data_IF_994754967445
#
_entry.id   IF_994754967445
#
_cell.length_a   1.000
_cell.length_b   1.000
_cell.length_c   1.000
_cell.angle_alpha   90.00
_cell.angle_beta   90.00
_cell.angle_gamma   90.00
#
_symmetry.space_group_name_H-M   'P 1'
#
loop_
_entity.id
_entity.type
_entity.pdbx_description
1 polymer ?
#
# COMPACT_ATOMS: atom_id res chain seq x y z
N UNK A 1 3.59 43.29 -38.69
CA UNK A 1 4.97 42.73 -38.95
C UNK A 1 5.05 42.09 -38.31
N UNK A 2 5.68 41.10 -39.35
CA UNK A 2 6.50 39.55 -38.76
C UNK A 2 5.85 38.38 -38.27
N UNK A 3 4.98 37.84 -38.81
CA UNK A 3 4.99 36.15 -38.99
C UNK A 3 6.10 35.43 -38.87
N UNK A 4 6.59 34.45 -37.71
CA UNK A 4 7.33 33.65 -38.36
C UNK A 4 6.39 32.07 -38.42
N UNK A 5 6.85 31.93 -39.83
CA UNK A 5 6.43 30.41 -40.55
C UNK A 5 7.64 28.90 -39.82
N UNK A 6 7.01 27.99 -39.36
CA UNK A 6 7.73 26.99 -39.40
C UNK A 6 7.52 26.22 -40.60
N UNK A 7 8.73 25.99 -41.04
CA UNK A 7 8.62 25.16 -42.50
C UNK A 7 9.10 23.38 -42.13
N UNK A 8 8.49 22.92 -42.41
CA UNK A 8 8.34 21.54 -42.04
C UNK A 8 9.00 20.90 -43.57
N UNK A 9 10.32 20.09 -43.57
CA UNK A 9 10.47 19.45 -44.67
C UNK A 9 10.20 18.04 -44.87
N UNK A 10 9.64 17.71 -45.94
CA UNK A 10 8.79 16.29 -46.44
C UNK A 10 10.14 15.72 -47.17
N UNK A 11 10.37 14.83 -45.70
CA UNK A 11 11.53 14.16 -46.08
C UNK A 11 10.68 12.17 -46.98
N UNK A 12 10.81 12.48 -47.32
CA UNK A 12 10.14 11.03 -48.32
C UNK A 12 11.47 10.09 -48.33
N UNK A 13 11.62 9.14 -48.05
CA UNK A 13 11.97 7.86 -47.70
C UNK A 13 11.40 7.06 -48.63
N UNK A 14 11.76 6.33 -49.74
CA UNK A 14 11.31 5.50 -50.72
C UNK A 14 12.54 4.19 -50.39
N UNK A 15 12.16 3.45 -50.34
CA UNK A 15 12.84 1.82 -50.54
C UNK A 15 12.62 0.75 -49.37
N UNK A 16 11.81 -0.54 -49.85
CA UNK A 16 12.60 -1.87 -49.51
C UNK A 16 12.00 -2.62 -49.25
N UNK A 17 11.32 -3.44 -50.39
CA UNK A 17 10.53 -4.81 -50.73
C UNK A 17 11.62 -5.76 -49.25
N UNK A 18 10.97 -6.09 -48.40
CA UNK A 18 11.52 -7.31 -47.86
C UNK A 18 10.49 -8.53 -46.90
N UNK A 19 10.97 -10.06 -47.48
CA UNK A 19 10.16 -10.59 -47.32
C UNK A 19 9.57 -11.47 -45.77
N UNK A 20 8.53 -11.78 -45.92
CA UNK A 20 7.50 -12.82 -45.04
C UNK A 20 8.76 -12.65 -43.71
N UNK A 21 7.69 -12.00 -42.44
CA UNK A 21 7.59 -12.27 -41.57
C UNK A 21 6.55 -13.34 -41.04
N UNK A 22 7.18 -14.66 -41.07
CA UNK A 22 5.74 -15.76 -40.51
C UNK A 22 5.73 -15.14 -38.71
N UNK A 23 4.67 -15.08 -38.87
CA UNK A 23 3.80 -14.67 -37.11
C UNK A 23 3.26 -15.90 -37.27
N UNK A 24 3.84 -17.16 -36.41
CA UNK A 24 3.88 -18.65 -35.70
C UNK A 24 3.99 -19.03 -34.49
N UNK A 25 4.65 -18.12 -33.85
CA UNK A 25 5.48 -18.48 -33.00
C UNK A 25 5.17 -17.83 -31.36
N UNK A 26 3.96 -16.98 -31.68
CA UNK A 26 3.76 -16.01 -30.52
C UNK A 26 2.45 -16.64 -29.50
N UNK A 27 1.90 -17.82 -29.72
CA UNK A 27 0.48 -18.10 -29.44
C UNK A 27 0.88 -19.36 -28.26
N UNK A 28 2.52 -19.56 -27.90
CA UNK A 28 2.87 -20.39 -26.26
C UNK A 28 2.83 -20.05 -25.42
N UNK A 29 3.88 -18.49 -26.12
CA UNK A 29 4.50 -17.85 -25.02
C UNK A 29 3.31 -16.97 -24.03
N UNK A 30 2.20 -16.71 -24.88
CA UNK A 30 1.03 -15.92 -23.41
C UNK A 30 0.54 -17.30 -22.57
N UNK A 31 0.15 -18.53 -23.08
CA UNK A 31 -0.35 -19.41 -22.72
C UNK A 31 0.48 -19.76 -21.34
N UNK A 32 2.28 -19.80 -21.58
CA UNK A 32 2.84 -20.05 -20.18
C UNK A 32 2.63 -19.11 -19.16
N UNK A 33 2.84 -17.59 -19.95
CA UNK A 33 2.71 -16.36 -19.22
C UNK A 33 1.40 -16.38 -18.33
N UNK A 34 0.39 -16.42 -18.59
CA UNK A 34 -0.70 -16.67 -17.79
C UNK A 34 -0.57 -18.00 -17.30
N UNK A 35 -0.10 -19.07 -17.07
CA UNK A 35 -0.26 -19.99 -16.15
C UNK A 35 0.92 -19.65 -15.14
N UNK A 36 1.97 -18.87 -15.65
CA UNK A 36 2.92 -18.53 -14.29
C UNK A 36 2.12 -17.25 -13.89
N UNK A 37 1.51 -16.25 -14.19
CA UNK A 37 0.94 -15.38 -13.42
C UNK A 37 -0.37 -15.57 -12.53
N UNK A 38 -1.08 -16.72 -12.82
CA UNK A 38 -1.48 -17.45 -11.94
C UNK A 38 -1.49 -18.09 -11.00
N UNK A 39 -0.14 -18.52 -11.16
CA UNK A 39 0.64 -19.14 -9.80
C UNK A 39 1.18 -18.55 -9.02
N UNK A 40 1.85 -16.79 -9.83
CA UNK A 40 2.49 -16.14 -8.63
C UNK A 40 1.59 -15.48 -7.90
N UNK A 41 -0.03 -15.22 -8.41
CA UNK A 41 -0.59 -14.96 -7.19
C UNK A 41 -2.62 -15.78 -6.97
N UNK A 42 -2.06 -17.08 -6.99
CA UNK A 42 -2.55 -18.42 -6.42
C UNK A 42 -2.59 -17.95 -4.84
N UNK A 43 -1.72 -17.46 -4.67
CA UNK A 43 -1.10 -17.50 -2.86
C UNK A 43 -2.38 -16.90 -1.72
N UNK A 44 -2.95 -15.98 -2.66
CA UNK A 44 -4.85 -16.18 -1.46
C UNK A 44 -5.62 -16.91 -1.56
N UNK A 45 -5.90 -17.92 -2.76
CA UNK A 45 -6.79 -18.76 -2.26
C UNK A 45 -5.76 -20.18 -1.83
N UNK A 46 -4.52 -20.19 -1.16
CA UNK A 46 -3.42 -21.09 -0.33
C UNK A 46 -4.32 -20.25 1.13
N UNK A 47 -3.93 -19.35 1.10
CA UNK A 47 -4.21 -18.53 2.36
C UNK A 47 -5.49 -18.92 2.87
N UNK A 48 -6.62 -18.41 1.76
CA UNK A 48 -7.90 -18.54 2.34
C UNK A 48 -8.27 -20.20 2.53
N UNK A 49 -8.19 -21.08 1.75
CA UNK A 49 -8.58 -22.62 1.76
C UNK A 49 -7.35 -22.96 3.28
N UNK A 50 -6.17 -22.77 3.39
CA UNK A 50 -5.42 -22.64 4.72
C UNK A 50 -6.56 -22.24 6.47
N UNK A 51 -7.09 -20.89 6.06
CA UNK A 51 -7.97 -20.45 7.51
C UNK A 51 -9.09 -21.53 7.11
N UNK A 52 -9.74 -21.81 6.37
CA UNK A 52 -10.87 -23.17 6.34
C UNK A 52 -10.30 -23.90 6.75
N UNK A 53 -9.43 -24.92 6.30
CA UNK A 53 -9.08 -26.10 6.99
C UNK A 53 -8.75 -25.81 8.74
N UNK A 54 -8.07 -24.67 9.37
CA UNK A 54 -7.61 -24.97 10.41
C UNK A 54 -9.15 -24.40 11.42
N UNK A 55 -9.81 -23.36 10.89
CA UNK A 55 -10.80 -22.94 11.65
C UNK A 55 -12.31 -23.11 11.44
N UNK A 56 -12.37 -23.73 9.91
CA UNK A 56 -13.76 -24.00 9.68
C UNK A 56 -14.43 -23.04 9.20
N UNK A 57 -14.84 -23.42 7.80
CA UNK A 57 -15.92 -22.09 7.15
C UNK A 57 -17.49 -21.62 7.70
N UNK A 58 -17.86 -22.24 9.06
CA UNK A 58 -18.81 -21.29 9.82
C UNK A 58 -17.94 -20.24 10.67
N UNK A 59 -17.26 -20.87 11.18
CA UNK A 59 -16.05 -19.82 12.05
C UNK A 59 -16.06 -18.83 11.80
N UNK A 60 -15.34 -18.93 10.17
CA UNK A 60 -14.82 -17.79 9.72
C UNK A 60 -15.42 -16.93 8.85
N UNK A 61 -16.73 -17.55 8.66
CA UNK A 61 -17.90 -16.48 8.24
C UNK A 61 -18.45 -15.10 9.41
N UNK A 62 -18.66 -16.06 10.86
CA UNK A 62 -18.71 -14.99 11.99
C UNK A 62 -17.52 -13.98 12.42
N UNK A 63 -16.02 -14.34 11.71
CA UNK A 63 -15.25 -12.85 11.91
C UNK A 63 -15.33 -11.81 10.87
N UNK A 64 -14.58 -10.95 11.40
CA UNK A 64 -14.75 -9.72 10.86
C UNK A 64 -14.73 -9.47 9.40
N UNK A 65 -13.51 -10.53 9.17
CA UNK A 65 -12.96 -10.06 7.66
C UNK A 65 -14.30 -10.94 6.96
N UNK A 66 -15.03 -11.64 7.31
CA UNK A 66 -16.26 -12.11 6.44
C UNK A 66 -17.76 -10.30 6.67
N UNK A 67 -17.50 -9.52 6.78
CA UNK A 67 -18.42 -8.36 7.11
C UNK A 67 -17.77 -7.21 6.09
N UNK A 68 -18.63 -5.92 5.95
CA UNK A 68 -18.14 -4.95 4.83
C UNK A 68 -17.27 -4.13 5.92
N UNK A 69 -15.45 -3.93 5.45
CA UNK A 69 -14.91 -3.51 5.55
C UNK A 69 -14.18 -2.33 4.71
N UNK A 70 -14.13 -1.45 5.54
CA UNK A 70 -13.86 0.16 4.79
C UNK A 70 -12.47 0.09 5.53
N UNK A 71 -11.37 0.44 4.62
CA UNK A 71 -10.06 0.39 4.77
C UNK A 71 -9.43 2.37 3.82
N UNK A 72 -8.21 2.07 4.55
CA UNK A 72 -7.34 3.29 4.16
C UNK A 72 -6.16 2.28 3.68
N UNK A 73 -5.51 3.36 2.71
CA UNK A 73 -4.14 3.09 2.42
C UNK A 73 -3.64 3.99 2.82
N UNK A 74 -1.85 4.25 3.77
CA UNK A 74 -0.70 5.29 3.74
C UNK A 74 0.31 4.72 2.69
N UNK A 75 0.94 5.65 2.15
CA UNK A 75 1.61 5.11 1.44
C UNK A 75 1.50 4.49 0.26
N UNK A 76 0.87 4.64 -0.03
CA UNK A 76 0.40 3.42 -1.39
C UNK A 76 0.93 3.14 -2.66
N UNK A 77 1.90 3.53 -2.55
CA UNK A 77 2.67 3.34 -3.83
C UNK A 77 1.79 3.40 -5.31
N UNK A 78 2.50 2.44 -5.79
CA UNK A 78 0.92 1.89 -6.85
C UNK A 78 -0.12 1.27 -6.41
N UNK A 79 -0.20 0.74 -5.32
CA UNK A 79 -1.64 0.39 -4.88
C UNK A 79 -1.41 -1.10 -4.31
N UNK A 80 -0.19 -2.02 -4.21
CA UNK A 80 0.35 -3.07 -4.11
C UNK A 80 -0.64 -4.11 -3.25
N UNK A 81 -0.84 -3.25 -1.88
CA UNK A 81 -1.46 -4.28 -0.99
C UNK A 81 -2.79 -3.77 -1.25
N UNK A 82 -3.54 -2.71 -1.84
CA UNK A 82 -4.85 -3.17 -1.83
C UNK A 82 -4.93 -4.10 -3.93
N UNK A 83 -4.20 -4.25 -4.45
CA UNK A 83 -3.98 -5.50 -5.59
C UNK A 83 -3.94 -6.29 -4.70
N UNK A 84 -3.09 -6.83 -3.35
CA UNK A 84 -2.86 -8.00 -2.96
C UNK A 84 -4.11 -8.13 -2.19
N UNK A 85 -4.85 -7.57 -1.43
CA UNK A 85 -6.64 -7.72 -1.08
C UNK A 85 -7.25 -7.99 -2.05
N UNK A 86 -7.13 -7.34 -3.29
CA UNK A 86 -8.43 -7.74 -3.83
C UNK A 86 -8.39 -9.03 -4.22
N UNK A 87 -7.44 -9.89 -4.40
CA UNK A 87 -6.99 -11.45 -4.47
C UNK A 87 -7.52 -12.21 -3.38
N UNK A 88 -7.17 -11.76 -2.16
CA UNK A 88 -7.83 -12.49 -1.04
C UNK A 88 -9.11 -12.67 -0.80
N UNK A 89 -10.03 -11.21 -0.94
CA UNK A 89 -11.17 -11.36 -1.54
C UNK A 89 -11.52 -11.77 -2.50
N UNK A 90 -10.86 -12.04 -4.15
CA UNK A 90 -11.82 -12.78 -5.07
C UNK A 90 -11.55 -14.75 -4.64
N UNK A 91 -10.46 -14.36 -3.66
CA UNK A 91 -10.23 -16.19 -3.07
C UNK A 91 -11.54 -16.44 -1.86
N UNK A 92 -11.66 -15.21 -0.64
CA UNK A 92 -12.96 -15.68 -0.40
C UNK A 92 -14.25 -15.91 -0.76
N UNK A 93 -14.62 -14.91 -1.76
CA UNK A 93 -15.50 -15.00 -2.38
C UNK A 93 -15.84 -16.42 -3.09
N UNK A 94 -15.10 -17.01 -3.74
CA UNK A 94 -14.96 -18.27 -4.53
C UNK A 94 -15.05 -19.36 -3.91
N UNK A 95 -14.68 -19.50 -1.99
CA UNK A 95 -14.92 -20.46 -1.05
C UNK A 95 -16.39 -20.05 -0.48
N UNK A 96 -17.14 -18.98 -0.91
CA UNK A 96 -18.25 -18.62 -0.49
C UNK A 96 -18.35 -17.74 0.86
N UNK A 97 -17.34 -17.79 0.69
CA UNK A 97 -16.98 -16.50 2.16
C UNK A 97 -18.06 -15.30 1.58
N UNK A 98 -18.89 -14.59 2.13
CA UNK A 98 -19.25 -13.39 2.21
C UNK A 98 -18.20 -12.17 2.74
N UNK A 99 -17.47 -11.53 1.56
CA UNK A 99 -16.28 -10.85 2.29
C UNK A 99 -16.85 -9.09 1.16
N UNK A 100 -16.79 -7.92 1.97
CA UNK A 100 -16.95 -6.86 1.44
C UNK A 100 -15.42 -6.03 1.74
N UNK A 101 -14.58 -5.98 1.25
CA UNK A 101 -13.77 -4.95 2.17
C UNK A 101 -13.78 -4.04 0.53
N UNK A 102 -13.47 -2.96 0.72
CA UNK A 102 -13.63 -1.35 0.16
C UNK A 102 -12.34 -0.84 0.51
N UNK A 103 -11.21 -0.37 -0.29
CA UNK A 103 -10.24 0.84 -0.15
C UNK A 103 -11.27 1.87 -0.33
N UNK A 104 -11.16 2.97 0.96
CA UNK A 104 -12.10 4.43 0.46
C UNK A 104 -11.35 5.73 0.37
N UNK A 105 -10.09 5.51 0.96
CA UNK A 105 -9.30 6.51 0.78
C UNK A 105 -8.06 6.00 0.78
N UNK A 106 -6.89 6.52 0.02
CA UNK A 106 -5.47 6.63 -0.10
C UNK A 106 -4.61 7.63 0.41
N UNK A 107 -3.48 7.52 0.64
CA UNK A 107 -2.75 9.06 1.13
C UNK A 107 -1.44 8.05 0.11
N UNK A 108 -0.38 9.30 -0.72
CA UNK A 108 0.47 9.23 -1.90
C UNK A 108 0.91 10.27 -1.90
N UNK A 109 2.38 10.20 -1.62
CA UNK A 109 2.59 12.07 -2.04
C UNK A 109 3.63 12.21 -3.62
N UNK A 110 3.82 10.80 -3.88
CA UNK A 110 4.44 10.92 -5.49
C UNK A 110 3.11 10.93 -6.53
N UNK A 111 2.94 11.75 -7.15
CA UNK A 111 2.06 12.54 -8.52
C UNK A 111 1.49 11.16 -9.69
N UNK A 112 3.20 10.46 -9.96
CA UNK A 112 2.81 9.68 -10.61
C UNK A 112 1.79 8.54 -10.08
N UNK A 113 2.19 7.96 -8.75
CA UNK A 113 1.71 6.77 -8.39
C UNK A 113 -0.15 7.39 -8.05
N UNK A 114 -0.25 8.38 -7.32
CA UNK A 114 -1.57 9.13 -7.33
C UNK A 114 -2.71 8.91 -8.72
N UNK A 115 -2.02 9.43 -9.81
CA UNK A 115 -2.62 8.92 -10.99
C UNK A 115 -3.13 7.46 -11.38
N UNK A 116 -2.26 6.76 -10.87
CA UNK A 116 -2.73 4.76 -11.26
C UNK A 116 -3.79 4.91 -10.35
N UNK A 117 -3.39 5.06 -8.76
CA UNK A 117 -4.46 4.89 -7.67
C UNK A 117 -6.15 5.41 -8.71
N UNK A 118 -5.71 6.76 -8.84
CA UNK A 118 -7.22 7.92 -9.26
C UNK A 118 -7.69 6.84 -10.11
N UNK A 119 -6.73 6.46 -11.28
CA UNK A 119 -7.01 5.47 -12.48
C UNK A 119 -8.40 4.35 -11.98
N UNK A 120 -7.75 3.44 -11.13
CA UNK A 120 -8.03 2.22 -10.26
C UNK A 120 -9.46 2.06 -9.68
N UNK A 121 -9.37 3.05 -8.81
CA UNK A 121 -10.37 3.97 -7.87
C UNK A 121 -10.92 5.15 -8.11
N UNK A 122 -11.26 5.31 -9.23
CA UNK A 122 -12.06 7.36 -9.33
C UNK A 122 -12.96 7.66 -8.31
N UNK A 123 -13.43 6.95 -7.22
CA UNK A 123 -14.75 7.09 -5.98
C UNK A 123 -14.10 7.07 -5.09
N UNK A 124 -12.64 6.57 -4.32
CA UNK A 124 -12.06 7.27 -3.64
C UNK A 124 -11.43 8.78 -3.09
N UNK A 125 -11.14 8.70 -1.73
CA UNK A 125 -10.16 9.82 -0.99
C UNK A 125 -8.96 9.43 -1.60
N UNK A 126 -8.09 10.65 -2.41
CA UNK A 126 -6.76 10.45 -2.59
C UNK A 126 -5.81 12.00 -2.19
N UNK A 127 -5.71 11.44 -0.32
CA UNK A 127 -4.57 12.33 0.11
C UNK A 127 -3.15 12.47 -0.50
N UNK A 128 -2.47 13.77 -0.46
CA UNK A 128 -1.64 14.11 -0.89
C UNK A 128 -0.12 13.30 0.17
N UNK A 129 -0.11 13.90 1.50
CA UNK A 129 0.95 13.72 2.28
C UNK A 129 0.50 13.53 3.52
N UNK A 130 0.65 12.70 4.44
CA UNK A 130 0.23 12.31 5.97
C UNK A 130 0.95 13.25 6.81
N UNK A 131 1.48 14.14 6.33
CA UNK A 131 1.97 15.38 6.97
C UNK A 131 0.61 16.28 6.98
N UNK A 132 0.38 16.46 5.76
CA UNK A 132 -1.06 17.67 6.06
C UNK A 132 -1.80 17.68 7.36
N UNK A 133 -2.15 16.16 7.71
CA UNK A 133 -2.76 16.43 9.27
C UNK A 133 -1.96 17.06 10.49
N UNK A 134 -1.23 17.26 10.28
CA UNK A 134 -0.07 18.20 11.16
C UNK A 134 0.56 19.39 10.46
N UNK A 135 -0.04 21.02 10.46
CA UNK A 135 0.23 21.98 9.65
C UNK A 135 1.64 21.83 10.51
N UNK A 136 2.46 21.93 11.34
CA UNK A 136 3.06 22.36 11.83
C UNK A 136 4.59 21.27 11.48
N UNK A 137 3.87 20.02 11.41
CA UNK A 137 4.95 18.92 11.15
C UNK A 137 6.58 19.16 10.45
N UNK A 138 6.81 19.86 9.55
CA UNK A 138 7.95 20.29 8.34
C UNK A 138 8.52 21.37 9.42
N UNK A 139 8.47 21.81 10.48
CA UNK A 139 9.43 22.51 11.38
C UNK A 139 9.55 21.66 12.46
N UNK A 140 9.55 20.13 12.63
CA UNK A 140 9.95 19.52 13.89
C UNK A 140 10.61 18.50 12.94
N UNK A 141 10.81 18.19 11.49
CA UNK A 141 11.46 17.63 10.69
C UNK A 141 13.45 16.96 10.92
N UNK A 142 13.48 16.30 10.95
CA UNK A 142 15.10 16.02 11.49
C UNK A 142 15.17 16.11 13.37
N UNK A 143 14.27 16.75 13.82
CA UNK A 143 14.75 16.78 15.25
C UNK A 143 14.66 14.72 16.05
N UNK A 144 14.83 14.60 16.93
CA UNK A 144 14.91 13.25 17.56
C UNK A 144 13.71 12.74 17.73
N UNK A 145 13.16 11.64 17.34
CA UNK A 145 11.49 10.58 17.26
C UNK A 145 10.79 11.07 18.52
N UNK A 146 11.59 11.59 19.80
CA UNK A 146 10.71 11.53 21.28
C UNK A 146 10.33 13.10 20.76
N UNK A 147 10.89 14.02 20.76
CA UNK A 147 10.43 15.17 20.35
C UNK A 147 9.49 15.46 19.67
N UNK A 148 9.72 14.78 18.30
CA UNK A 148 8.58 14.55 16.92
C UNK A 148 7.30 14.50 17.75
N UNK A 149 7.53 12.88 18.18
CA UNK A 149 5.99 12.26 19.30
C UNK A 149 5.63 13.24 20.19
N UNK A 150 6.27 13.74 21.10
CA UNK A 150 5.55 14.74 22.07
C UNK A 150 5.21 15.93 21.25
N UNK A 151 5.60 16.44 20.13
CA UNK A 151 5.31 17.79 19.58
C UNK A 151 3.99 17.43 18.79
N UNK A 152 4.20 16.43 18.09
CA UNK A 152 2.72 16.23 17.10
C UNK A 152 1.33 15.70 18.13
N UNK A 153 2.05 14.80 19.39
CA UNK A 153 1.25 14.35 19.83
C UNK A 153 0.36 15.12 20.69
N UNK A 154 0.32 16.29 21.09
CA UNK A 154 0.49 17.01 22.00
C UNK A 154 -0.70 18.26 21.00
N UNK A 155 -0.93 18.08 19.54
CA UNK A 155 -2.10 19.01 18.81
C UNK A 155 -3.10 18.13 18.27
N UNK A 156 -3.95 18.89 18.18
CA UNK A 156 -4.86 18.21 17.04
C UNK A 156 -4.81 17.28 15.94
N UNK A 157 -5.25 16.30 15.53
CA UNK A 157 -4.96 16.22 14.53
C UNK A 157 -5.94 16.55 13.02
N UNK A 158 -5.62 17.15 12.17
CA UNK A 158 -6.25 17.85 11.31
C UNK A 158 -7.01 16.82 10.63
N UNK A 159 -8.52 16.34 10.39
CA UNK A 159 -8.99 15.56 9.56
C UNK A 159 -9.60 15.87 8.34
N UNK A 160 -9.53 17.30 7.86
CA UNK A 160 -9.78 17.89 6.61
C UNK A 160 -8.43 18.27 5.98
N UNK A 161 -8.13 17.66 5.30
CA UNK A 161 -6.57 17.60 4.18
C UNK A 161 -7.30 17.97 3.01
N UNK A 162 -6.03 18.33 2.35
CA UNK A 162 -5.94 18.44 0.54
C UNK A 162 -6.01 16.87 0.06
N UNK A 163 -7.08 16.85 -0.80
CA UNK A 163 -7.31 15.43 -1.56
C UNK A 163 -7.39 15.87 -3.22
N UNK A 164 -5.99 15.28 -4.15
CA UNK A 164 -6.48 15.34 -5.31
C UNK A 164 -7.41 15.05 -6.19
N UNK A 165 -8.07 14.40 -5.95
CA UNK A 165 -9.63 14.28 -6.46
C UNK A 165 -10.72 15.34 -6.53
N UNK A 166 -10.55 16.10 -4.89
CA UNK A 166 -12.30 16.75 -4.41
C UNK A 166 -11.29 18.08 -3.83
N UNK A 167 -10.00 18.39 -4.49
CA UNK A 167 -10.00 19.61 -3.42
C UNK A 167 -9.15 19.32 -2.03
N UNK A 168 -10.32 19.54 -0.82
CA UNK A 168 -10.17 19.23 0.37
C UNK A 168 -11.24 18.20 0.67
N UNK A 169 -10.92 17.36 1.55
CA UNK A 169 -12.38 16.43 2.18
C UNK A 169 -11.61 15.65 3.77
N UNK A 170 -12.86 15.57 4.13
CA UNK A 170 -12.85 15.28 5.70
C UNK A 170 -12.24 13.40 5.37
N UNK A 171 -11.21 12.94 6.15
CA UNK A 171 -10.83 11.77 6.59
C UNK A 171 -11.69 10.88 7.26
N UNK A 172 -12.57 10.34 6.98
CA UNK A 172 -13.54 9.38 7.35
C UNK A 172 -13.17 8.26 8.19
N UNK A 173 -13.58 8.01 9.00
CA UNK A 173 -13.69 7.15 10.16
C UNK A 173 -12.89 5.67 9.31
N UNK A 174 -12.54 4.57 9.30
CA UNK A 174 -12.36 3.62 8.54
C UNK A 174 -12.29 2.50 9.67
N UNK A 175 -12.07 0.95 9.16
CA UNK A 175 -12.48 -0.06 9.88
C UNK A 175 -10.47 -0.32 10.20
N UNK A 176 -9.96 -0.12 9.02
CA UNK A 176 -8.66 -0.35 9.39
C UNK A 176 -7.49 0.23 8.18
N UNK A 177 -6.38 0.17 8.33
CA UNK A 177 -5.35 0.34 7.30
C UNK A 177 -4.22 -0.43 6.78
N UNK A 178 -4.21 -0.48 6.02
CA UNK A 178 -2.87 -1.02 4.55
C UNK A 178 -1.67 -0.36 4.47
N UNK A 179 -1.08 -0.44 5.29
CA UNK A 179 0.41 0.80 4.92
C UNK A 179 1.47 0.06 4.77
N UNK A 180 2.14 0.62 3.81
CA UNK A 180 4.07 0.17 3.29
C UNK A 180 4.72 1.54 3.40
N UNK A 181 4.58 1.97 5.55
CA UNK A 181 5.67 3.35 4.92
C UNK A 181 7.15 3.15 4.82
N UNK A 182 7.71 4.28 4.58
CA UNK A 182 8.96 4.54 4.16
C UNK A 182 10.11 3.94 4.92
N UNK A 183 10.57 2.38 3.80
CA UNK A 183 11.63 1.51 5.14
C UNK A 183 12.93 2.09 4.80
N UNK A 184 13.17 2.68 3.60
CA UNK A 184 14.88 3.17 3.46
C UNK A 184 15.44 4.02 4.92
N UNK A 185 14.84 4.29 5.90
CA UNK A 185 15.89 4.66 7.19
C UNK A 185 16.43 3.16 7.47
N UNK A 186 15.79 2.40 7.46
CA UNK A 186 15.72 0.99 8.10
C UNK A 186 16.33 -0.17 6.95
N UNK A 187 16.38 0.28 5.69
CA UNK A 187 16.76 -0.94 4.62
C UNK A 187 18.44 -0.74 4.77
N UNK A 188 18.85 -2.35 4.48
CA UNK A 188 19.91 -2.88 4.57
C UNK A 188 21.01 -1.52 3.28
N UNK A 189 19.61 -1.38 2.17
CA UNK A 189 20.25 -0.57 0.97
C UNK A 189 20.11 0.68 1.23
N UNK A 190 19.62 1.87 2.28
CA UNK A 190 19.86 2.87 2.64
C UNK A 190 20.72 3.25 3.76
N UNK A 191 20.55 4.73 4.39
CA UNK A 191 21.94 4.73 4.98
C UNK A 191 21.64 4.70 6.21
N UNK A 192 20.50 3.93 6.80
CA UNK A 192 20.62 3.10 7.93
C UNK A 192 20.58 4.29 9.17
N UNK A 193 20.20 4.93 8.92
CA UNK A 193 19.77 6.54 10.27
C UNK A 193 18.80 5.75 11.06
N UNK A 194 18.00 4.98 11.03
CA UNK A 194 16.68 4.74 11.59
C UNK A 194 16.18 5.41 12.51
N UNK A 195 15.53 5.91 13.68
CA UNK A 195 15.06 6.65 14.22
C UNK A 195 15.34 7.92 13.73
N UNK A 196 16.76 8.52 13.02
CA UNK A 196 17.56 9.28 13.30
C UNK A 196 16.80 10.04 12.05
N UNK A 197 16.84 9.25 10.74
CA UNK A 197 16.07 10.03 9.19
C UNK A 197 15.33 10.60 9.72
N UNK A 198 14.87 11.65 8.79
CA UNK A 198 14.20 12.96 9.06
C UNK A 198 13.22 12.35 8.68
N UNK A 199 12.75 11.26 8.09
CA UNK A 199 11.44 10.69 7.76
C UNK A 199 10.83 9.87 8.69
N UNK A 200 11.03 9.68 9.64
CA UNK A 200 11.39 9.22 10.80
C UNK A 200 8.97 9.91 10.97
N UNK A 201 9.01 10.93 10.67
CA UNK A 201 8.50 11.66 11.31
C UNK A 201 6.98 11.18 10.11
N UNK A 202 6.82 10.76 8.89
CA UNK A 202 5.91 10.06 8.57
C UNK A 202 5.16 9.01 9.29
N UNK A 203 6.45 8.10 9.87
CA UNK A 203 5.90 6.57 10.60
C UNK A 203 5.12 7.31 11.89
N UNK A 204 5.47 8.32 12.77
CA UNK A 204 5.26 9.12 13.63
C UNK A 204 4.09 9.53 13.30
N UNK A 205 3.73 10.13 11.82
CA UNK A 205 2.33 10.86 11.82
C UNK A 205 1.52 10.19 11.46
N UNK A 206 2.09 8.78 10.86
CA UNK A 206 0.69 7.64 10.22
C UNK A 206 0.28 7.39 11.81
N UNK A 207 1.48 6.92 12.90
CA UNK A 207 0.44 5.98 13.85
C UNK A 207 -0.21 7.08 15.27
N UNK A 208 -0.48 8.56 14.68
CA UNK A 208 -0.89 9.70 15.30
C UNK A 208 -2.11 10.06 15.14
N UNK A 209 -2.24 9.58 13.36
CA UNK A 209 -3.63 9.84 12.65
C UNK A 209 -4.33 8.90 12.82
N UNK A 210 -3.64 7.63 12.56
CA UNK A 210 -4.77 6.25 13.10
C UNK A 210 -5.26 6.22 14.55
N UNK A 211 -4.62 6.49 15.98
CA UNK A 211 -4.96 6.72 16.98
C UNK A 211 -6.20 8.02 17.06
N UNK A 212 -6.12 8.73 16.21
CA UNK A 212 -7.26 10.01 16.58
C UNK A 212 -8.13 9.30 15.42
N UNK A 213 -8.31 8.58 14.51
CA UNK A 213 -9.31 7.44 13.54
C UNK A 213 -9.78 6.76 14.45
N UNK A 214 -9.17 6.00 15.65
CA UNK A 214 -9.66 5.08 16.00
C UNK A 214 -9.69 3.75 15.48
N UNK A 215 -8.99 3.33 13.94
CA UNK A 215 -9.11 2.39 13.60
C UNK A 215 -9.02 0.85 14.30
N UNK A 216 -9.53 0.30 13.96
CA UNK A 216 -9.75 -1.03 14.56
C UNK A 216 -8.56 -2.00 14.28
N UNK A 217 -8.01 -2.08 12.85
CA UNK A 217 -6.70 -2.95 12.42
C UNK A 217 -5.94 -2.61 11.84
N UNK A 218 -4.74 -2.59 12.00
CA UNK A 218 -3.64 -1.44 11.31
C UNK A 218 -2.68 -2.98 10.76
N UNK A 219 -2.54 -2.66 9.39
CA UNK A 219 -1.58 -4.19 8.82
C UNK A 219 -0.34 -2.96 8.23
N UNK A 220 0.59 -3.28 8.27
CA UNK A 220 1.86 -2.35 7.83
C UNK A 220 2.83 -3.04 7.33
N UNK A 221 3.49 -2.97 6.51
CA UNK A 221 4.53 -3.44 5.96
C UNK A 221 5.67 -2.67 6.19
N UNK A 222 6.79 -3.68 6.49
CA UNK A 222 8.51 -2.85 6.89
C UNK A 222 9.56 -4.00 6.05
N UNK A 223 10.63 -3.29 6.16
CA UNK A 223 11.84 -4.24 6.44
C UNK A 223 11.73 -4.64 7.70
N UNK A 224 12.74 -6.07 8.15
CA UNK A 224 13.43 -6.89 9.02
C UNK A 224 14.19 -5.85 9.80
N UNK A 225 14.74 -4.60 9.64
CA UNK A 225 15.56 -3.75 10.61
C UNK A 225 14.58 -2.85 11.30
N UNK A 226 13.05 -2.82 10.58
CA UNK A 226 12.51 -2.02 11.72
C UNK A 226 12.57 -1.72 12.90
N UNK A 227 12.65 -0.82 13.59
CA UNK A 227 12.39 -0.19 15.00
C UNK A 227 10.68 -0.60 15.57
N UNK A 228 10.63 -2.23 16.32
CA UNK A 228 9.44 -2.27 16.96
C UNK A 228 8.95 -2.03 18.43
N UNK A 229 10.26 -1.10 18.89
CA UNK A 229 10.39 -0.57 20.26
C UNK A 229 9.29 1.63 19.99
N UNK A 230 9.47 1.44 19.14
CA UNK A 230 9.08 3.05 18.69
C UNK A 230 7.39 2.53 18.18
N UNK A 231 7.36 1.71 17.61
CA UNK A 231 5.96 0.93 17.39
C UNK A 231 5.19 0.80 18.66
N UNK A 232 5.83 0.05 19.43
CA UNK A 232 5.28 -0.50 20.35
C UNK A 232 4.72 0.84 21.39
N UNK A 233 5.75 1.89 21.74
CA UNK A 233 5.65 3.16 22.15
C UNK A 233 4.44 4.03 21.82
N UNK A 234 3.84 4.23 20.69
CA UNK A 234 3.29 4.81 19.91
C UNK A 234 1.76 4.07 20.03
N UNK A 235 1.63 3.18 19.91
CA UNK A 235 0.83 2.14 19.35
C UNK A 235 0.36 1.27 20.72
N UNK A 236 1.48 0.85 21.23
CA UNK A 236 0.88 -0.48 22.13
C UNK A 236 -0.37 -0.84 23.42
N UNK A 237 0.11 0.57 23.62
CA UNK A 237 -1.04 1.28 24.91
C UNK A 237 -2.42 1.21 24.33
N UNK A 238 -2.95 1.35 22.78
CA UNK A 238 -4.09 0.83 22.17
C UNK A 238 -4.32 -0.34 21.52
N UNK A 239 -3.42 -0.89 20.94
CA UNK A 239 -2.65 -2.00 20.15
C UNK A 239 -2.53 -3.69 20.64
N UNK A 240 -3.11 -4.62 20.16
CA UNK A 240 -1.83 -5.51 20.33
C UNK A 240 -1.11 -5.74 19.52
N UNK A 241 0.25 -5.84 19.34
CA UNK A 241 1.30 -6.11 18.22
C UNK A 241 1.37 -6.79 18.05
N UNK A 242 1.46 -7.96 16.89
CA UNK A 242 2.23 -9.22 16.51
C UNK A 242 3.10 -8.70 15.30
N UNK A 243 4.03 -9.38 14.94
CA UNK A 243 4.92 -8.92 13.91
C UNK A 243 4.81 -10.77 13.20
N UNK A 244 4.90 -10.55 11.95
CA UNK A 244 4.89 -11.64 11.03
C UNK A 244 5.85 -11.77 10.27
N UNK A 245 6.88 -12.36 10.00
CA UNK A 245 8.34 -12.22 9.32
C UNK A 245 7.60 -13.30 8.07
N UNK A 246 7.76 -12.48 6.63
CA UNK A 246 7.51 -12.87 5.46
C UNK A 246 8.72 -12.95 4.46
N UNK A 247 8.53 -14.30 3.69
CA UNK A 247 9.96 -14.06 2.19
C UNK A 247 9.13 -14.53 1.31
N UNK A 248 9.32 -13.56 -0.18
CA UNK A 248 8.23 -13.83 -1.27
C UNK A 248 7.92 -15.41 -1.62
N UNK A 249 8.67 -16.88 -0.89
CA UNK A 249 8.56 -18.18 -1.14
C UNK A 249 6.81 -18.46 -0.33
N UNK A 250 6.62 -17.86 0.30
CA UNK A 250 5.67 -17.95 1.42
C UNK A 250 4.24 -17.93 0.73
N UNK A 251 4.35 -16.76 -0.31
CA UNK A 251 3.32 -16.66 -1.16
C UNK A 251 3.33 -16.74 -2.81
N UNK A 252 4.16 -18.37 -2.63
CA UNK A 252 4.67 -18.58 -4.31
C UNK A 252 5.36 -18.27 -5.01
N UNK A 253 6.46 -17.16 -4.63
CA UNK A 253 7.10 -17.26 -5.01
C UNK A 253 8.90 -17.13 -4.51
N UNK A 254 9.41 -18.65 -5.25
CA UNK A 254 10.60 -19.24 -4.79
C UNK A 254 11.37 -19.10 -4.65
N UNK A 255 11.30 -18.73 -2.91
CA UNK A 255 12.31 -17.96 -1.90
C UNK A 255 12.26 -17.96 -0.27
N UNK A 256 12.13 -19.22 0.26
CA UNK A 256 12.01 -19.02 1.59
C UNK A 256 11.02 -19.60 2.61
N UNK A 257 10.91 -19.67 3.95
CA UNK A 257 10.23 -19.90 4.81
C UNK A 257 9.51 -19.46 6.25
N UNK A 258 7.97 -19.55 6.82
CA UNK A 258 7.37 -18.66 7.30
C UNK A 258 7.78 -18.59 8.96
N UNK A 259 7.79 -17.23 9.79
CA UNK A 259 7.75 -16.77 11.01
C UNK A 259 7.17 -15.90 11.66
N UNK A 260 6.34 -16.41 12.82
CA UNK A 260 5.26 -15.56 13.81
C UNK A 260 5.54 -15.67 15.17
N UNK A 261 5.83 -13.67 15.66
CA UNK A 261 6.72 -13.43 16.25
C UNK A 261 5.43 -13.06 17.17
N UNK A 262 5.35 -13.26 18.37
CA UNK A 262 4.58 -11.99 19.01
C UNK A 262 5.62 -11.04 19.83
N UNK A 263 5.49 -10.02 19.68
CA UNK A 263 6.61 -8.61 20.55
C UNK A 263 5.40 -8.37 21.83
#
# INVERSE_FOLDING_TARGET
MDSAGFDLHDDSIDGGGGDGFQVSDAIDDQALHHDALSRCFGWGFVIVASLIAKFGKPRLQTLWLCKSLLLSSCFSGIGALEVALAFVVSAMLRHGLECNIQTVSSCENVPLCRRLLSARNPSMHLFEDVLAHFPFAERVRGQDAKAIQTILGSHPVELTVPCSLHGRCFVREVHGDISGSPCTPFSSDGLRRGVRDPDIILFIAWCLLHRALGAILLVRENVLGFDDVLLLDLLGASYNVFRIITEPAHVGFAFGSVQIYRI
#
